data_IF_261882160783
#
_entry.id   IF_261882160783
#
_cell.length_a   1.000
_cell.length_b   1.000
_cell.length_c   1.000
_cell.angle_alpha   90.00
_cell.angle_beta   90.00
_cell.angle_gamma   90.00
#
_symmetry.space_group_name_H-M   'P 1'
#
loop_
_entity.id
_entity.type
_entity.pdbx_description
1 polymer ?
#
# COMPACT_ATOMS: atom_id res chain seq x y z
N UNK A 1 -47.44 -12.85 6.67
CA UNK A 1 -47.06 -11.93 6.57
C UNK A 1 -45.43 -11.99 7.45
N UNK A 2 -44.15 -12.58 6.76
CA UNK A 2 -43.24 -13.12 7.78
C UNK A 2 -42.43 -11.48 7.25
N UNK A 3 -41.96 -11.30 7.63
CA UNK A 3 -40.99 -9.57 7.34
C UNK A 3 -39.41 -10.17 7.12
N UNK A 4 -39.19 -10.63 5.43
CA UNK A 4 -38.19 -10.44 5.06
C UNK A 4 -37.11 -9.85 5.61
N UNK A 5 -36.36 -10.44 6.48
CA UNK A 5 -35.04 -9.64 7.01
C UNK A 5 -33.93 -10.06 5.80
N UNK A 6 -33.80 -8.47 5.24
CA UNK A 6 -33.17 -7.95 4.03
C UNK A 6 -31.83 -7.81 4.95
N UNK A 7 -30.69 -8.89 4.45
CA UNK A 7 -29.37 -9.37 5.02
C UNK A 7 -28.59 -8.44 4.26
N UNK A 8 -28.03 -7.21 4.54
CA UNK A 8 -26.83 -6.14 4.05
C UNK A 8 -25.56 -6.46 4.02
N UNK A 9 -25.25 -7.90 3.54
CA UNK A 9 -24.25 -8.62 3.38
C UNK A 9 -23.45 -8.37 2.00
N UNK A 10 -23.96 -7.66 1.05
CA UNK A 10 -23.42 -8.12 -0.08
C UNK A 10 -22.30 -6.88 -0.50
N UNK A 11 -21.69 -6.28 0.46
CA UNK A 11 -20.49 -5.30 0.17
C UNK A 11 -18.89 -6.03 0.44
N UNK A 12 -18.69 -6.40 -1.10
CA UNK A 12 -17.41 -7.01 -0.72
C UNK A 12 -16.52 -5.77 -0.24
N UNK A 13 -15.79 -5.98 0.65
CA UNK A 13 -14.37 -5.32 1.41
C UNK A 13 -13.15 -5.00 0.81
N UNK A 14 -12.33 -3.81 0.27
CA UNK A 14 -11.54 -3.88 -0.13
C UNK A 14 -10.46 -4.82 -0.24
N UNK A 15 -10.27 -4.97 1.40
CA UNK A 15 -9.65 -6.44 1.84
C UNK A 15 -9.63 -7.35 1.19
N UNK A 16 -11.39 -7.88 1.44
CA UNK A 16 -11.39 -9.38 0.37
C UNK A 16 -11.13 -8.85 -0.67
N UNK A 17 -11.65 -8.09 -1.81
CA UNK A 17 -11.48 -7.76 -2.87
C UNK A 17 -9.52 -8.01 -3.26
N UNK A 18 -9.07 -7.54 -2.28
CA UNK A 18 -7.58 -8.18 -2.28
C UNK A 18 -6.74 -9.19 -2.16
N UNK A 19 -7.70 -10.38 -1.78
CA UNK A 19 -7.66 -11.84 -1.63
C UNK A 19 -7.14 -11.51 -0.13
N UNK A 20 -7.51 -11.17 0.73
CA UNK A 20 -7.46 -10.61 2.44
C UNK A 20 -6.06 -10.60 2.67
N UNK A 21 -5.54 -11.21 3.68
CA UNK A 21 -3.71 -10.87 4.21
C UNK A 21 -3.06 -11.62 3.28
N UNK A 22 -3.16 -13.30 2.38
CA UNK A 22 -2.75 -13.50 1.56
C UNK A 22 -2.20 -12.83 0.47
N UNK A 23 -3.28 -12.21 -0.62
CA UNK A 23 -3.13 -11.04 -1.67
C UNK A 23 -2.48 -10.42 -1.46
N UNK A 24 -2.64 -9.51 -0.31
CA UNK A 24 -1.69 -8.38 0.24
C UNK A 24 -0.89 -8.94 0.46
N UNK A 25 0.14 -10.02 0.95
CA UNK A 25 1.07 -10.14 0.84
C UNK A 25 1.82 -10.59 -0.27
N UNK A 26 0.88 -11.30 -1.30
CA UNK A 26 1.66 -11.02 -2.98
C UNK A 26 1.99 -9.86 -3.34
N UNK A 27 1.22 -9.16 -3.70
CA UNK A 27 1.05 -7.88 -4.09
C UNK A 27 1.91 -7.07 -3.18
N UNK A 28 2.64 -6.91 -1.68
CA UNK A 28 3.91 -6.44 -1.18
C UNK A 28 5.21 -6.93 -1.63
N UNK A 29 5.03 -8.74 -2.02
CA UNK A 29 6.28 -9.05 -2.11
C UNK A 29 6.38 -8.87 -4.10
N UNK A 30 5.47 -8.74 -4.38
CA UNK A 30 5.61 -7.83 -5.70
C UNK A 30 6.35 -6.79 -6.03
N UNK A 31 5.74 -5.92 -5.16
CA UNK A 31 6.13 -4.45 -4.98
C UNK A 31 7.80 -4.25 -4.59
N UNK A 32 8.13 -4.98 -3.77
CA UNK A 32 9.17 -5.13 -3.48
C UNK A 32 10.53 -5.54 -4.59
N UNK A 33 9.85 -6.93 -5.14
CA UNK A 33 10.79 -6.93 -6.47
C UNK A 33 10.71 -5.88 -7.44
N UNK A 34 9.72 -5.30 -7.57
CA UNK A 34 9.79 -4.29 -9.01
C UNK A 34 10.82 -3.34 -8.01
N UNK A 35 10.71 -2.87 -6.62
CA UNK A 35 11.54 -1.65 -6.48
C UNK A 35 13.24 -2.13 -6.22
N UNK A 36 13.48 -3.50 -5.86
CA UNK A 36 14.86 -4.23 -6.22
C UNK A 36 15.32 -4.04 -7.77
N UNK A 37 14.46 -4.61 -8.75
CA UNK A 37 15.10 -4.40 -10.18
C UNK A 37 14.70 -3.59 -11.07
N UNK A 38 13.77 -2.43 -10.74
CA UNK A 38 13.31 -1.30 -11.82
C UNK A 38 14.75 -0.16 -11.44
N UNK A 39 15.49 -0.03 -12.59
CA UNK A 39 16.20 1.38 -12.03
C UNK A 39 15.53 2.63 -12.02
N UNK A 40 14.53 2.53 -12.19
CA UNK A 40 13.56 4.02 -12.27
C UNK A 40 13.68 3.74 -10.24
N UNK A 41 13.94 2.36 -9.72
CA UNK A 41 13.28 2.98 -8.35
C UNK A 41 14.70 2.78 -7.39
N UNK A 42 15.70 2.68 -8.44
CA UNK A 42 17.05 2.81 -7.55
C UNK A 42 17.15 3.72 -6.66
N UNK A 43 16.83 4.61 -6.56
CA UNK A 43 16.95 6.20 -5.34
C UNK A 43 15.69 5.91 -4.46
N UNK A 44 14.83 4.77 -4.52
CA UNK A 44 13.98 4.73 -3.31
C UNK A 44 14.45 3.60 -2.53
N UNK A 45 14.86 2.71 -3.00
CA UNK A 45 15.75 1.07 -3.20
C UNK A 45 16.70 1.12 -2.36
N UNK A 46 17.70 2.30 -2.46
CA UNK A 46 18.80 2.84 -1.53
C UNK A 46 18.13 3.21 -0.47
N UNK A 47 17.26 4.05 -0.13
CA UNK A 47 16.33 4.18 1.37
C UNK A 47 16.25 3.39 2.66
N UNK A 48 15.76 2.15 1.77
CA UNK A 48 15.70 0.52 2.61
C UNK A 48 16.71 -0.08 2.50
N UNK A 49 16.76 -0.92 3.83
CA UNK A 49 17.53 -1.61 4.36
C UNK A 49 18.03 -2.73 3.09
N UNK A 50 19.24 -3.63 3.53
CA UNK A 50 19.01 -4.44 2.50
C UNK A 50 18.38 -5.59 2.48
N UNK A 51 17.82 -6.04 3.60
CA UNK A 51 17.22 -6.98 3.86
C UNK A 51 15.86 -6.53 3.98
N UNK A 52 14.74 -6.84 3.02
CA UNK A 52 13.42 -6.07 2.93
C UNK A 52 12.57 -7.03 3.75
N UNK A 53 12.93 -7.53 4.51
CA UNK A 53 11.59 -8.74 5.45
C UNK A 53 10.97 -7.35 6.22
N UNK A 54 11.51 -6.95 6.78
CA UNK A 54 10.30 -6.00 7.94
C UNK A 54 9.84 -4.99 7.14
N UNK A 55 10.32 -4.43 5.85
CA UNK A 55 9.57 -3.23 5.11
C UNK A 55 8.33 -4.00 4.50
N UNK A 56 8.66 -5.07 3.73
CA UNK A 56 7.73 -6.26 3.20
C UNK A 56 6.67 -6.55 4.61
N UNK A 57 6.60 -6.75 5.60
CA UNK A 57 6.29 -7.28 6.75
C UNK A 57 5.48 -6.03 7.35
N UNK A 58 5.53 -5.03 7.87
CA UNK A 58 5.11 -3.31 7.75
C UNK A 58 4.09 -2.93 6.91
N UNK A 59 4.62 -3.54 5.86
CA UNK A 59 3.66 -2.88 4.60
C UNK A 59 2.38 -3.74 4.04
N UNK A 60 2.47 -4.94 4.41
CA UNK A 60 1.30 -5.97 4.38
C UNK A 60 0.58 -5.86 5.07
N UNK A 61 0.82 -5.42 6.30
CA UNK A 61 0.63 -4.90 8.06
C UNK A 61 -0.21 -4.06 7.87
N UNK A 62 0.41 -2.92 7.27
CA UNK A 62 -0.74 -1.62 7.01
C UNK A 62 -1.74 -1.79 6.19
N UNK A 63 -1.65 -2.45 5.41
CA UNK A 63 -2.28 -2.23 3.67
C UNK A 63 -3.50 -3.06 4.30
N UNK A 64 -3.29 -4.51 5.18
CA UNK A 64 -4.36 -5.36 5.89
C UNK A 64 -5.44 -4.20 6.59
N UNK A 65 -4.80 -3.72 7.55
CA UNK A 65 -5.87 -2.48 7.97
C UNK A 65 -6.26 -1.54 7.29
N UNK A 66 -5.75 -0.83 6.51
CA UNK A 66 -5.88 0.02 5.73
C UNK A 66 -6.97 -0.01 5.10
N UNK A 67 -7.38 -1.15 4.11
CA UNK A 67 -8.17 -1.82 3.06
C UNK A 67 -9.46 -2.16 3.76
N UNK A 68 -9.35 -2.05 4.83
CA UNK A 68 -10.78 -2.53 6.30
C UNK A 68 -10.48 -3.93 6.78
N UNK A 69 -9.32 -4.52 6.97
CA UNK A 69 -9.00 -5.73 7.23
C UNK A 69 -8.96 -5.54 8.76
N UNK A 70 -7.92 -6.66 9.88
CA UNK A 70 -7.28 -6.52 10.62
C UNK A 70 -6.39 -5.80 10.88
N UNK A 71 -6.38 -4.90 11.69
CA UNK A 71 -5.55 -3.50 12.15
C UNK A 71 -4.28 -4.26 12.41
N UNK A 72 -3.80 -5.27 11.77
CA UNK A 72 -2.22 -5.69 12.36
C UNK A 72 -1.32 -4.77 12.68
N UNK A 73 -1.13 -4.14 11.94
CA UNK A 73 0.31 -2.83 11.98
C UNK A 73 0.11 -2.53 13.12
N UNK A 74 -1.14 -1.71 14.03
CA UNK A 74 -1.02 -0.90 15.43
C UNK A 74 -0.84 -2.08 16.23
N UNK A 75 -1.36 -2.75 16.09
CA UNK A 75 -1.19 -4.06 17.05
C UNK A 75 -0.22 -4.46 17.49
N UNK A 76 1.44 -4.48 16.35
CA UNK A 76 2.62 -5.06 15.94
C UNK A 76 3.49 -3.50 16.75
N UNK A 77 3.35 -2.52 15.96
CA UNK A 77 4.51 -1.27 16.05
C UNK A 77 3.45 -0.01 16.72
N UNK A 78 2.24 -0.16 16.60
CA UNK A 78 1.66 1.24 17.59
C UNK A 78 1.04 2.09 15.94
N UNK A 79 0.45 3.19 17.11
CA UNK A 79 -0.24 4.22 15.85
C UNK A 79 1.06 4.51 14.58
N UNK A 80 0.58 5.09 13.72
CA UNK A 80 1.90 6.06 12.51
C UNK A 80 1.26 6.69 11.75
N UNK A 81 1.90 8.06 11.98
CA UNK A 81 1.68 9.01 10.95
C UNK A 81 2.38 8.80 9.46
N UNK A 82 1.75 8.05 8.82
CA UNK A 82 2.62 8.34 7.37
C UNK A 82 3.42 9.36 6.86
N UNK A 83 2.91 10.43 6.90
CA UNK A 83 4.11 11.66 6.43
C UNK A 83 5.51 12.16 8.05
N UNK A 84 4.81 11.43 8.85
CA UNK A 84 5.93 11.37 9.95
C UNK A 84 7.02 10.24 10.02
N UNK A 85 6.71 9.67 9.85
CA UNK A 85 7.22 8.29 9.57
C UNK A 85 8.21 8.03 8.19
N UNK A 86 8.16 8.78 7.19
CA UNK A 86 8.84 9.26 6.38
C UNK A 86 9.64 10.96 6.03
N UNK A 87 9.33 11.33 7.53
CA UNK A 87 9.61 13.04 6.94
C UNK A 87 11.46 12.59 7.38
N UNK A 88 12.24 11.61 7.72
CA UNK A 88 13.51 11.50 7.15
C UNK A 88 14.34 11.42 5.98
N UNK A 89 13.55 11.29 4.60
CA UNK A 89 13.52 11.05 3.73
C UNK A 89 13.98 11.61 2.86
N UNK A 90 14.20 12.22 1.73
CA UNK A 90 14.54 13.19 0.78
C UNK A 90 12.90 12.57 -0.27
N UNK A 91 11.90 12.60 0.23
CA UNK A 91 10.96 11.99 -0.80
C UNK A 91 10.03 13.67 -1.85
N UNK A 92 11.17 13.36 -2.53
CA UNK A 92 10.65 14.95 -4.08
C UNK A 92 9.17 13.99 -5.51
N UNK A 93 8.85 14.35 -6.27
CA UNK A 93 7.92 13.69 -7.87
C UNK A 93 9.11 12.57 -7.85
N UNK A 94 10.11 12.00 -8.19
CA UNK A 94 10.82 11.22 -8.68
C UNK A 94 11.08 9.91 -7.78
N UNK A 95 11.05 10.35 -6.42
CA UNK A 95 10.97 9.06 -5.18
C UNK A 95 9.11 8.96 -5.36
N UNK A 96 8.63 9.97 -5.61
CA UNK A 96 6.52 9.58 -5.38
C UNK A 96 6.80 8.51 -6.43
N UNK A 97 6.62 9.03 -7.64
CA UNK A 97 6.68 8.29 -8.96
C UNK A 97 7.01 6.89 -8.95
N UNK A 98 8.22 6.99 -8.66
CA UNK A 98 8.96 5.44 -8.86
C UNK A 98 8.55 4.77 -7.48
N UNK A 99 8.29 4.79 -6.33
CA UNK A 99 7.39 4.27 -5.69
C UNK A 99 5.84 3.58 -5.83
N UNK A 100 5.20 4.72 -6.69
CA UNK A 100 3.96 4.56 -7.38
C UNK A 100 4.02 3.62 -8.49
N UNK A 101 5.19 3.05 -9.58
CA UNK A 101 5.57 2.59 -10.22
C UNK A 101 5.41 1.45 -9.93
N UNK A 102 5.99 0.99 -9.14
CA UNK A 102 6.41 -0.27 -8.35
C UNK A 102 4.80 -0.84 -7.76
N UNK A 103 4.37 -0.09 -7.28
CA UNK A 103 3.15 -0.54 -7.13
C UNK A 103 1.96 -0.56 -7.87
N UNK A 104 2.16 0.30 -9.18
CA UNK A 104 1.15 0.11 -10.37
C UNK A 104 1.51 -1.41 -11.17
N UNK A 105 2.90 -1.66 -10.49
CA UNK A 105 3.29 -3.02 -11.69
C UNK A 105 3.27 -4.44 -11.04
N UNK A 106 3.34 -4.39 -9.66
CA UNK A 106 2.81 -5.15 -8.36
C UNK A 106 1.29 -5.65 -8.89
N UNK A 107 0.43 -4.10 -8.71
CA UNK A 107 -1.01 -4.39 -9.05
C UNK A 107 -1.70 -5.01 -10.66
N UNK A 108 -0.46 -4.94 -11.44
CA UNK A 108 -0.74 -4.98 -12.78
C UNK A 108 -0.64 -7.55 -12.26
N UNK A 109 -0.05 -7.51 -11.75
CA UNK A 109 0.40 -9.18 -12.39
C UNK A 109 -0.77 -9.45 -10.68
N UNK A 110 -1.36 -8.63 -10.05
CA UNK A 110 -2.44 -9.76 -9.31
C UNK A 110 -3.62 -9.83 -10.13
N UNK A 111 -4.71 -11.48 -9.95
CA UNK A 111 -5.71 -11.71 -10.66
C UNK A 111 -6.51 -10.82 -9.66
N UNK A 112 -6.34 -9.95 -9.55
CA UNK A 112 -7.81 -8.60 -9.58
C UNK A 112 -8.52 -7.92 -10.26
N UNK A 113 -9.67 -7.63 -9.80
CA UNK A 113 -10.19 -7.36 -11.14
C UNK A 113 -9.64 -5.77 -11.51
N UNK A 114 -9.76 -5.13 -12.94
CA UNK A 114 -9.11 -4.06 -13.25
C UNK A 114 -10.06 -2.55 -12.56
N UNK A 115 -11.35 -2.98 -12.33
CA UNK A 115 -11.50 -1.71 -11.62
C UNK A 115 -10.66 -1.42 -9.88
N UNK A 116 -10.77 -2.39 -9.53
CA UNK A 116 -10.01 -2.80 -7.88
C UNK A 116 -8.89 -1.75 -8.06
N UNK A 117 -7.86 -2.70 -9.59
CA UNK A 117 -6.39 -2.20 -9.45
C UNK A 117 -6.24 -0.56 -9.42
N UNK A 118 -6.87 -0.16 -10.20
CA UNK A 118 -7.60 1.68 -10.49
C UNK A 118 -7.47 2.30 -9.10
N UNK A 119 -8.70 1.75 -8.49
CA UNK A 119 -8.88 2.22 -7.33
C UNK A 119 -8.18 2.08 -6.30
N UNK A 120 -7.50 1.01 -6.41
CA UNK A 120 -5.89 0.98 -5.28
C UNK A 120 -4.89 2.18 -5.28
N UNK A 121 -4.32 1.57 -6.92
CA UNK A 121 -3.61 2.34 -7.36
C UNK A 121 -3.88 4.37 -7.33
N UNK A 122 -4.82 4.72 -7.67
CA UNK A 122 -5.88 6.24 -6.72
C UNK A 122 -5.55 6.33 -5.62
N UNK A 123 -6.59 5.57 -5.07
CA UNK A 123 -6.23 5.56 -3.32
C UNK A 123 -4.70 5.65 -2.87
N UNK A 124 -4.15 5.22 -3.21
CA UNK A 124 -2.79 5.05 -2.62
C UNK A 124 -1.75 6.44 -2.89
N UNK A 125 -1.88 6.69 -3.86
CA UNK A 125 -1.30 8.45 -4.75
C UNK A 125 -1.78 9.59 -3.99
N UNK A 126 -3.01 9.37 -2.77
CA UNK A 126 -3.04 10.31 -1.50
C UNK A 126 -2.42 10.57 -0.48
N UNK A 127 -1.66 9.68 -0.21
CA UNK A 127 -1.47 9.48 1.16
C UNK A 127 0.65 9.43 0.25
N UNK A 128 1.00 9.05 -0.80
CA UNK A 128 2.12 9.24 -1.63
C UNK A 128 2.08 10.60 -1.46
N UNK A 129 1.50 11.30 -2.32
CA UNK A 129 1.43 12.69 -2.41
C UNK A 129 1.30 13.20 -0.93
N UNK A 130 0.98 12.95 -0.18
CA UNK A 130 0.95 13.77 0.96
C UNK A 130 2.36 13.74 1.58
N UNK A 131 3.04 12.27 1.66
CA UNK A 131 4.14 12.14 2.08
C UNK A 131 5.17 13.79 1.24
N UNK A 132 4.99 13.58 0.10
CA UNK A 132 5.94 14.57 -0.52
C UNK A 132 5.94 15.36 -0.10
N UNK A 133 4.56 16.58 -0.13
CA UNK A 133 4.17 17.34 0.31
C UNK A 133 4.99 18.09 1.62
N UNK A 134 4.99 17.04 2.59
CA UNK A 134 5.56 17.25 4.12
C UNK A 134 6.97 17.20 3.92
N UNK A 135 7.12 16.52 3.73
CA UNK A 135 9.03 16.52 3.25
C UNK A 135 9.61 17.66 2.22
N UNK A 136 8.58 17.98 1.49
CA UNK A 136 9.22 19.18 0.70
C UNK A 136 8.85 20.67 1.27
N UNK A 137 7.91 20.93 2.38
CA UNK A 137 7.40 21.68 3.19
C UNK A 137 6.61 22.56 2.41
N UNK A 138 6.23 21.77 1.38
CA UNK A 138 4.13 22.25 0.85
C UNK A 138 3.03 22.08 1.44
N UNK A 139 2.63 22.90 1.90
CA UNK A 139 1.24 22.83 2.60
C UNK A 139 0.13 23.41 1.91
#
# INVERSE_FOLDING_TARGET
MSLEEQDSSDQTTPYQAAGELGGITKLVDEFYANMDTLPEAETIRKMHPPDLTESRRKLTYFLCGWLGGPRIFQQHYGPISIPGAHKRFPIGYEERDAWLLCMQRALASQPYTEEFKQYLLAALCIPAERVRQVNMGEF
#
